data_IF_234007792714
#
_entry.id   IF_234007792714
#
_cell.length_a   1.000
_cell.length_b   1.000
_cell.length_c   1.000
_cell.angle_alpha   90.00
_cell.angle_beta   90.00
_cell.angle_gamma   90.00
#
_symmetry.space_group_name_H-M   'P 1'
#
loop_
_entity.id
_entity.type
_entity.pdbx_description
1 polymer ?
#
# COMPACT_ATOMS: atom_id res chain seq x y z
N UNK A 1 -7.37 47.36 39.39
CA UNK A 1 -7.89 46.18 40.08
C UNK A 1 -9.36 45.34 39.60
N UNK A 2 -10.09 46.40 39.00
CA UNK A 2 -11.57 45.76 38.40
C UNK A 2 -11.17 45.35 37.10
N UNK A 3 -10.44 45.81 36.33
CA UNK A 3 -10.47 45.20 35.06
C UNK A 3 -10.17 43.52 34.81
N UNK A 4 -9.00 43.14 35.83
CA UNK A 4 -8.17 41.45 35.77
C UNK A 4 -9.42 40.50 36.13
N UNK A 5 -10.47 40.99 36.95
CA UNK A 5 -11.34 39.97 37.66
C UNK A 5 -12.52 39.95 36.42
N UNK A 6 -12.76 41.05 35.46
CA UNK A 6 -14.05 40.70 34.11
C UNK A 6 -12.98 39.79 33.60
N UNK A 7 -11.98 39.97 32.96
CA UNK A 7 -11.48 38.99 32.05
C UNK A 7 -11.57 37.88 32.53
N UNK A 8 -11.32 37.43 33.80
CA UNK A 8 -11.14 36.11 34.47
C UNK A 8 -12.63 35.07 34.61
N UNK A 9 -13.73 36.30 34.78
CA UNK A 9 -15.39 35.87 34.81
C UNK A 9 -15.68 35.27 33.03
N UNK A 10 -14.88 36.27 32.23
CA UNK A 10 -15.39 35.75 30.63
C UNK A 10 -14.76 34.85 30.10
N UNK A 11 -13.34 34.60 30.61
CA UNK A 11 -12.45 32.92 30.47
C UNK A 11 -13.29 31.80 30.89
N UNK A 12 -13.41 32.15 32.33
CA UNK A 12 -14.41 30.62 32.90
C UNK A 12 -15.45 29.93 31.92
N UNK A 13 -16.00 30.58 31.78
CA UNK A 13 -17.51 29.87 30.87
C UNK A 13 -16.48 29.19 29.44
N UNK A 14 -15.40 29.17 28.87
CA UNK A 14 -15.28 28.27 28.03
C UNK A 14 -14.28 27.10 28.26
N UNK A 15 -14.59 26.39 29.72
CA UNK A 15 -14.38 24.88 29.76
C UNK A 15 -15.45 24.35 30.23
N UNK A 16 -16.66 23.78 29.68
CA UNK A 16 -17.39 22.92 29.52
C UNK A 16 -16.94 22.14 28.52
N UNK A 17 -16.23 21.47 28.41
CA UNK A 17 -15.99 19.40 27.64
C UNK A 17 -17.26 19.24 27.62
N UNK A 18 -18.27 19.93 26.82
CA UNK A 18 -19.32 19.05 26.40
C UNK A 18 -19.14 17.80 25.54
N UNK A 19 -18.95 16.89 26.80
CA UNK A 19 -18.70 15.58 25.66
C UNK A 19 -19.82 15.77 24.42
N UNK A 20 -19.12 16.17 23.33
CA UNK A 20 -19.60 15.79 22.10
C UNK A 20 -19.95 14.91 21.88
N UNK A 21 -21.63 14.20 21.78
CA UNK A 21 -21.69 12.74 21.36
C UNK A 21 -21.49 12.22 20.38
N UNK A 22 -20.45 11.46 19.70
CA UNK A 22 -20.63 11.10 18.74
C UNK A 22 -21.64 11.06 17.34
N UNK A 23 -22.52 10.41 18.12
CA UNK A 23 -24.01 9.91 17.24
C UNK A 23 -24.88 11.29 17.58
N UNK A 24 -24.88 11.79 18.06
CA UNK A 24 -25.63 12.81 18.29
C UNK A 24 -27.11 12.57 19.22
N UNK A 25 -26.97 11.53 19.84
CA UNK A 25 -28.13 10.72 20.83
C UNK A 25 -27.64 10.05 21.70
N UNK A 26 -28.71 9.77 22.83
CA UNK A 26 -28.33 9.50 24.05
C UNK A 26 -29.65 8.06 24.29
N UNK A 27 -29.09 7.57 25.40
CA UNK A 27 -30.00 6.45 25.92
C UNK A 27 -31.17 6.87 27.11
N UNK A 28 -32.13 6.41 27.27
CA UNK A 28 -32.83 7.12 28.43
C UNK A 28 -32.35 7.57 29.74
N UNK A 29 -31.31 6.75 29.63
CA UNK A 29 -30.21 6.60 31.07
C UNK A 29 -29.49 7.60 30.94
N UNK A 30 -29.29 8.53 29.61
CA UNK A 30 -28.72 9.84 29.00
C UNK A 30 -27.24 9.36 28.99
N UNK A 31 -26.89 7.77 28.13
CA UNK A 31 -25.33 7.70 28.06
C UNK A 31 -25.39 7.81 26.49
N UNK A 32 -24.68 8.29 26.01
CA UNK A 32 -24.08 8.38 24.60
C UNK A 32 -24.36 7.35 23.62
N UNK A 33 -24.79 7.39 22.80
CA UNK A 33 -25.36 5.97 21.81
C UNK A 33 -24.23 5.38 21.22
N UNK A 34 -24.08 3.85 21.66
CA UNK A 34 -22.61 3.32 20.45
C UNK A 34 -23.17 3.10 19.02
N UNK A 35 -21.93 3.41 18.20
CA UNK A 35 -21.62 3.35 17.03
C UNK A 35 -21.20 2.15 16.60
N UNK A 36 -21.59 1.70 15.56
CA UNK A 36 -21.54 0.52 15.16
C UNK A 36 -20.09 1.00 13.87
N UNK A 37 -18.65 0.15 14.36
CA UNK A 37 -18.13 0.76 13.51
C UNK A 37 -18.13 -0.24 11.80
N UNK A 38 -16.75 0.58 10.98
CA UNK A 38 -17.45 -0.21 9.32
C UNK A 38 -17.00 -1.28 10.13
N UNK A 39 -17.42 -2.48 8.71
CA UNK A 39 -17.82 -3.23 9.18
C UNK A 39 -19.13 -4.08 9.80
N UNK A 40 -19.81 -2.92 10.84
CA UNK A 40 -20.93 -3.52 11.23
C UNK A 40 -21.84 -3.06 11.27
N UNK A 41 -22.84 -3.83 11.81
CA UNK A 41 -24.40 -2.89 11.13
C UNK A 41 -25.37 -2.79 12.55
N UNK A 42 -26.01 -1.76 12.64
CA UNK A 42 -27.08 -1.80 14.11
C UNK A 42 -28.14 -2.96 13.63
N UNK A 43 -28.21 -3.92 14.51
CA UNK A 43 -29.29 -4.83 14.76
C UNK A 43 -30.58 -4.41 15.66
N UNK A 44 -29.95 -3.44 16.51
CA UNK A 44 -31.29 -3.22 17.73
C UNK A 44 -30.63 -1.56 18.03
N UNK A 45 -31.55 -0.88 17.81
CA UNK A 45 -31.25 0.77 17.88
C UNK A 45 -31.49 1.46 19.22
N UNK A 46 -30.71 2.45 19.76
CA UNK A 46 -30.30 3.00 20.72
C UNK A 46 -31.77 3.63 21.52
N UNK A 47 -31.79 3.13 22.54
CA UNK A 47 -33.34 3.74 23.34
C UNK A 47 -33.22 3.84 24.32
N UNK A 48 -34.02 2.22 25.08
CA UNK A 48 -33.86 1.77 26.45
C UNK A 48 -32.61 1.71 26.65
N UNK A 49 -31.91 0.78 25.84
CA UNK A 49 -30.94 -0.18 25.68
C UNK A 49 -29.98 0.58 24.80
N UNK A 50 -28.57 0.17 25.18
CA UNK A 50 -27.61 0.89 23.74
C UNK A 50 -27.68 0.03 22.67
N UNK A 51 -26.72 0.63 21.64
CA UNK A 51 -26.86 -0.12 20.17
C UNK A 51 -26.61 -1.22 20.17
N UNK A 52 -27.01 -2.44 20.02
CA UNK A 52 -26.87 -3.58 19.61
C UNK A 52 -25.77 -3.64 17.84
N UNK A 53 -24.68 -3.97 18.18
CA UNK A 53 -23.77 -4.32 16.32
C UNK A 53 -23.88 -5.77 15.58
N UNK A 54 -23.67 -6.21 15.25
CA UNK A 54 -23.82 -7.54 14.13
C UNK A 54 -22.50 -6.92 13.21
N UNK A 55 -21.58 -8.23 13.26
CA UNK A 55 -20.63 -8.50 12.01
C UNK A 55 -21.33 -8.41 10.36
N UNK A 56 -21.14 -7.74 9.38
CA UNK A 56 -21.77 -7.73 7.95
C UNK A 56 -21.38 -8.85 7.52
N UNK A 57 -21.92 -9.54 6.56
CA UNK A 57 -21.98 -11.02 5.88
C UNK A 57 -21.01 -10.79 4.76
N UNK A 58 -19.29 -10.86 4.37
CA UNK A 58 -18.48 -10.71 3.90
C UNK A 58 -19.29 -11.33 2.50
N UNK A 59 -18.89 -10.34 1.19
CA UNK A 59 -19.69 -10.52 -0.10
C UNK A 59 -20.99 -10.54 -0.32
N UNK A 60 -21.62 -10.27 0.64
CA UNK A 60 -23.36 -10.31 0.71
C UNK A 60 -23.80 -8.84 1.04
N UNK A 61 -23.36 -8.65 2.49
CA UNK A 61 -23.63 -6.89 2.82
C UNK A 61 -22.04 -6.56 3.40
N UNK A 62 -22.60 -5.10 3.62
CA UNK A 62 -21.26 -3.96 3.96
C UNK A 62 -21.93 -2.76 4.89
N UNK A 63 -20.68 -1.93 5.47
CA UNK A 63 -21.12 -0.93 6.26
C UNK A 63 -19.74 0.43 6.30
N UNK A 64 -20.21 0.86 5.96
CA UNK A 64 -19.01 2.03 6.09
C UNK A 64 -18.40 2.79 6.63
N UNK A 65 -19.27 2.97 7.08
CA UNK A 65 -18.83 4.37 8.22
C UNK A 65 -19.69 4.04 9.68
N UNK A 66 -18.97 5.14 10.69
CA UNK A 66 -19.72 5.13 12.25
C UNK A 66 -20.60 5.06 12.49
N UNK A 67 -22.15 3.98 12.44
CA UNK A 67 -23.19 4.65 12.49
C UNK A 67 -24.00 3.77 13.85
N UNK A 68 -24.92 4.50 14.73
CA UNK A 68 -25.75 3.86 15.38
C UNK A 68 -27.18 3.84 15.12
N UNK A 69 -27.81 3.65 13.60
CA UNK A 69 -29.08 3.34 12.92
C UNK A 69 -28.83 2.60 12.07
N UNK A 70 -28.11 2.60 11.68
CA UNK A 70 -27.81 2.27 9.83
C UNK A 70 -26.96 0.42 10.02
N UNK A 71 -27.87 0.16 9.02
CA UNK A 71 -27.94 -1.66 9.18
C UNK A 71 -27.07 -1.84 8.25
N UNK A 72 -26.29 -3.38 8.01
CA UNK A 72 -25.80 -3.56 6.75
C UNK A 72 -26.10 -3.42 5.71
N UNK A 73 -25.55 -2.65 4.74
CA UNK A 73 -26.08 -3.06 2.82
C UNK A 73 -26.34 -3.98 2.38
N UNK A 74 -26.70 -4.24 1.74
CA UNK A 74 -26.50 -5.26 0.20
C UNK A 74 -25.49 -4.79 -0.16
N UNK A 75 -24.35 -5.26 -0.72
CA UNK A 75 -23.54 -5.38 -1.90
C UNK A 75 -24.19 -4.73 -3.17
N UNK A 76 -23.62 -3.48 -4.12
CA UNK A 76 -24.24 -3.78 -5.16
C UNK A 76 -23.41 -4.38 -6.44
N UNK A 77 -24.52 -5.37 -7.03
CA UNK A 77 -24.24 -6.02 -8.07
C UNK A 77 -23.38 -5.25 -9.13
N UNK A 78 -22.48 -5.97 -10.04
CA UNK A 78 -22.42 -5.23 -11.06
C UNK A 78 -23.19 -5.70 -12.08
N UNK A 79 -23.14 -4.69 -12.83
CA UNK A 79 -24.34 -5.42 -14.58
C UNK A 79 -23.36 -6.00 -15.09
N UNK A 80 -24.14 -6.87 -16.46
CA UNK A 80 -23.61 -7.71 -17.55
C UNK A 80 -22.12 -7.34 -18.15
N UNK A 81 -21.82 -5.47 -18.42
CA UNK A 81 -20.76 -5.40 -18.99
C UNK A 81 -19.90 -4.81 -18.13
N UNK A 82 -20.04 -4.76 -16.76
CA UNK A 82 -19.18 -4.28 -15.53
C UNK A 82 -18.62 -5.40 -14.82
N UNK A 83 -17.39 -4.93 -14.32
CA UNK A 83 -16.52 -5.78 -13.30
C UNK A 83 -16.37 -4.88 -12.43
N UNK A 84 -16.27 -5.74 -11.31
CA UNK A 84 -15.68 -5.19 -9.75
C UNK A 84 -14.29 -5.01 -10.41
N UNK A 85 -13.99 -3.63 -9.56
CA UNK A 85 -12.86 -2.76 -9.51
C UNK A 85 -12.11 -3.24 -8.68
N UNK A 86 -13.33 -3.39 -7.62
CA UNK A 86 -13.12 -3.53 -6.22
C UNK A 86 -13.65 -4.77 -5.44
N UNK A 87 -13.42 -5.66 -4.52
CA UNK A 87 -14.88 -6.75 -4.30
C UNK A 87 -15.85 -5.74 -3.29
N UNK A 88 -16.60 -6.30 -3.10
CA UNK A 88 -17.54 -6.08 -1.86
C UNK A 88 -16.86 -6.69 -0.35
N UNK A 89 -16.75 -5.81 0.37
CA UNK A 89 -15.83 -6.30 1.78
C UNK A 89 -17.07 -6.32 2.75
N UNK A 90 -17.47 -6.97 4.08
CA UNK A 90 -18.26 -6.19 5.30
C UNK A 90 -17.80 -4.81 5.31
N UNK A 91 -16.43 -4.24 5.24
CA UNK A 91 -16.65 -2.75 5.51
C UNK A 91 -16.69 -1.67 3.76
N UNK A 92 -16.72 -2.50 2.95
CA UNK A 92 -16.45 -1.54 1.85
C UNK A 92 -18.03 -2.03 0.20
N UNK A 93 -18.70 -1.18 0.25
CA UNK A 93 -19.37 -1.56 -1.29
C UNK A 93 -18.11 -2.21 -2.12
N UNK A 94 -18.83 -3.03 -3.47
CA UNK A 94 -18.16 -3.23 -4.91
C UNK A 94 -18.05 -1.90 -5.40
N UNK A 95 -17.01 -1.89 -6.25
CA UNK A 95 -17.06 -0.57 -6.94
C UNK A 95 -17.22 -1.26 -8.60
N UNK A 96 -18.27 -0.56 -8.86
CA UNK A 96 -18.65 -1.47 -10.49
C UNK A 96 -17.52 -0.53 -11.57
N UNK A 97 -16.67 -0.91 -12.15
CA UNK A 97 -16.52 -0.10 -13.89
C UNK A 97 -16.49 -1.15 -15.15
N UNK A 98 -16.65 -0.61 -15.99
CA UNK A 98 -16.45 -0.91 -17.59
C UNK A 98 -15.72 -2.66 -17.39
N UNK A 99 -16.32 -3.41 -17.71
CA UNK A 99 -15.35 -4.50 -17.82
C UNK A 99 -13.80 -4.63 -19.39
N UNK A 100 -13.11 -5.40 -19.22
CA UNK A 100 -12.37 -5.12 -20.62
C UNK A 100 -13.11 -5.05 -21.98
N UNK A 101 -12.32 -4.16 -22.83
CA UNK A 101 -13.18 -3.88 -24.04
C UNK A 101 -14.11 -3.28 -23.31
N UNK A 102 -14.16 -2.41 -23.24
CA UNK A 102 -15.49 -1.48 -23.00
C UNK A 102 -14.49 -0.18 -21.94
N UNK A 103 -15.44 1.04 -22.28
CA UNK A 103 -15.64 2.28 -20.91
C UNK A 103 -16.62 2.73 -20.71
N UNK A 104 -16.97 3.56 -19.76
CA UNK A 104 -18.21 4.25 -19.45
C UNK A 104 -18.18 5.66 -20.30
N UNK A 105 -19.47 5.52 -21.41
CA UNK A 105 -20.05 6.73 -22.00
C UNK A 105 -20.35 7.63 -21.18
N UNK A 106 -19.99 8.70 -21.04
CA UNK A 106 -21.22 9.82 -20.01
C UNK A 106 -22.05 10.23 -21.03
N UNK A 107 -22.18 10.30 -22.06
CA UNK A 107 -22.92 10.57 -23.48
C UNK A 107 -24.00 10.12 -23.26
N UNK A 108 -24.04 7.99 -23.47
CA UNK A 108 -25.02 7.34 -23.07
C UNK A 108 -25.64 6.49 -22.03
N UNK A 109 -24.86 7.04 -20.77
CA UNK A 109 -25.03 6.94 -19.20
C UNK A 109 -24.65 4.96 -18.82
N UNK A 110 -23.79 4.77 -20.40
CA UNK A 110 -23.63 3.02 -19.82
C UNK A 110 -22.16 3.20 -20.41
N UNK A 111 -22.10 1.57 -20.42
CA UNK A 111 -20.84 1.02 -20.68
C UNK A 111 -20.69 0.27 -22.50
N UNK A 112 -20.06 1.09 -23.24
CA UNK A 112 -19.69 0.63 -24.67
C UNK A 112 -18.68 0.00 -25.28
N UNK A 113 -18.62 -0.42 -26.07
CA UNK A 113 -17.14 -1.52 -26.77
C UNK A 113 -16.65 -0.09 -27.06
N UNK A 114 -14.96 -0.72 -26.78
CA UNK A 114 -14.11 0.11 -27.17
C UNK A 114 -13.78 0.24 -28.79
N UNK A 115 -13.85 1.41 -28.80
CA UNK A 115 -13.15 1.77 -30.57
C UNK A 115 -12.05 0.99 -31.10
N UNK A 116 -12.15 0.27 -32.11
CA UNK A 116 -10.92 -0.54 -32.92
C UNK A 116 -10.45 0.29 -33.74
N UNK A 117 -9.55 0.34 -33.82
CA UNK A 117 -8.40 1.43 -34.77
C UNK A 117 -8.08 0.23 -36.39
N UNK A 118 -9.12 0.69 -37.11
CA UNK A 118 -8.56 0.53 -38.61
C UNK A 118 -7.18 0.40 -38.99
N UNK A 119 -7.86 -0.65 -40.40
CA UNK A 119 -6.09 -0.57 -41.11
C UNK A 119 -5.69 1.07 -41.05
N UNK A 120 -4.36 0.91 -41.40
CA UNK A 120 -3.22 2.08 -41.01
C UNK A 120 -3.66 3.19 -40.39
N UNK A 121 -4.39 2.60 -39.19
CA UNK A 121 -4.05 3.49 -38.12
C UNK A 121 -4.16 2.62 -36.92
N UNK A 122 -2.81 3.01 -35.65
CA UNK A 122 -2.71 2.45 -34.94
C UNK A 122 -3.16 3.30 -33.55
N UNK A 123 -3.01 2.64 -32.39
CA UNK A 123 -3.75 2.76 -31.25
C UNK A 123 -2.62 3.94 -30.01
N UNK A 124 -3.09 4.87 -30.41
CA UNK A 124 -2.15 6.35 -29.60
C UNK A 124 -2.77 6.33 -28.19
N UNK A 125 -3.72 5.70 -27.31
CA UNK A 125 -4.17 5.76 -26.23
C UNK A 125 -5.14 4.36 -26.07
N UNK A 126 -4.63 3.71 -25.47
CA UNK A 126 -5.53 1.88 -24.99
C UNK A 126 -6.70 2.75 -24.38
N UNK A 127 -7.80 1.85 -24.68
CA UNK A 127 -9.08 2.17 -24.13
C UNK A 127 -8.86 1.58 -22.75
N UNK A 128 -9.62 1.72 -21.94
CA UNK A 128 -9.99 2.08 -20.20
C UNK A 128 -11.26 1.98 -19.83
N UNK A 129 -11.46 1.53 -18.72
CA UNK A 129 -13.32 1.68 -17.97
C UNK A 129 -13.42 2.61 -17.85
N UNK A 130 -13.19 3.92 -18.05
CA UNK A 130 -13.08 5.32 -18.18
C UNK A 130 -13.40 6.22 -19.39
N UNK A 131 -12.56 5.68 -20.53
CA UNK A 131 -11.76 6.11 -21.64
C UNK A 131 -12.04 5.53 -22.78
N UNK A 132 -12.12 5.80 -24.10
CA UNK A 132 -11.99 5.26 -25.34
C UNK A 132 -10.95 4.74 -25.79
N UNK A 133 -10.65 4.26 -26.66
CA UNK A 133 -9.45 3.62 -27.58
C UNK A 133 -9.43 5.35 -28.15
N UNK A 134 -8.16 5.71 -28.27
CA UNK A 134 -7.93 6.74 -29.57
C UNK A 134 -6.97 6.25 -30.37
N UNK A 135 -7.36 6.32 -31.77
CA UNK A 135 -6.47 6.00 -32.81
C UNK A 135 -5.72 6.85 -33.62
N UNK A 136 -4.62 7.06 -34.06
CA UNK A 136 -3.59 7.71 -35.04
C UNK A 136 -3.53 6.78 -35.81
N UNK A 137 -3.20 7.94 -37.05
CA UNK A 137 -2.94 7.57 -38.47
C UNK A 137 -1.66 7.08 -38.76
N UNK A 138 -0.94 6.38 -39.10
CA UNK A 138 0.55 5.71 -38.99
C UNK A 138 0.80 6.65 -40.17
N UNK A 139 1.89 7.35 -39.92
CA UNK A 139 2.93 8.18 -40.53
C UNK A 139 3.78 8.00 -40.81
N UNK A 140 4.58 7.98 -42.08
CA UNK A 140 6.03 7.67 -42.13
C UNK A 140 6.93 6.79 -41.43
N UNK A 141 7.05 5.37 -42.13
CA UNK A 141 8.21 4.55 -41.60
C UNK A 141 7.23 3.67 -40.69
N UNK A 142 6.19 3.75 -40.35
CA UNK A 142 5.05 3.30 -39.63
C UNK A 142 3.71 2.54 -40.39
N UNK A 143 3.33 1.01 -39.97
CA UNK A 143 2.22 0.49 -40.47
C UNK A 143 1.74 -0.19 -39.51
N UNK A 144 0.73 -0.29 -39.89
CA UNK A 144 -0.84 -1.38 -38.85
C UNK A 144 -1.18 -2.08 -39.66
N UNK A 145 -1.07 -3.10 -39.66
CA UNK A 145 -1.56 -4.13 -40.86
C UNK A 145 -3.25 -4.85 -41.10
N UNK A 146 -3.85 -4.94 -39.49
CA UNK A 146 -4.60 -5.18 -38.36
C UNK A 146 -5.29 -4.42 -37.92
N UNK A 147 -6.86 -4.91 -37.80
CA UNK A 147 -7.63 -3.64 -37.24
C UNK A 147 -7.16 -4.09 -35.82
N UNK A 148 -7.18 -3.76 -34.84
CA UNK A 148 -6.45 -3.21 -33.26
C UNK A 148 -7.30 -2.15 -32.32
N UNK A 149 -7.69 -2.59 -31.40
CA UNK A 149 -7.80 -1.68 -29.97
C UNK A 149 -6.54 -2.08 -29.04
N UNK A 150 -5.37 -2.34 -29.24
CA UNK A 150 -4.39 -2.68 -28.54
C UNK A 150 -2.88 -2.19 -29.04
N UNK A 151 -2.73 -2.09 -30.46
CA UNK A 151 -1.48 -2.05 -31.23
C UNK A 151 -1.59 -0.87 -31.00
N UNK A 152 -0.14 -0.24 -31.06
CA UNK A 152 0.13 0.82 -32.12
C UNK A 152 1.07 0.69 -33.28
N UNK A 153 0.97 2.27 -34.16
CA UNK A 153 2.04 1.71 -35.33
C UNK A 153 3.01 1.56 -35.00
N UNK A 154 3.17 0.10 -35.76
CA UNK A 154 4.30 -0.79 -35.25
C UNK A 154 5.20 0.25 -37.09
N UNK A 155 6.69 -0.38 -36.13
CA UNK A 155 7.65 0.73 -37.45
C UNK A 155 8.12 -0.21 -38.45
N UNK A 156 8.06 0.23 -39.66
CA UNK A 156 8.59 -0.42 -40.77
C UNK A 156 10.27 -1.44 -40.65
N UNK A 157 9.83 -2.04 -41.52
CA UNK A 157 11.46 -3.08 -41.42
C UNK A 157 12.03 -2.06 -42.64
N UNK A 158 13.28 -2.32 -42.16
CA UNK A 158 14.49 -1.35 -42.80
C UNK A 158 15.47 -2.85 -43.74
N UNK A 159 15.27 -2.85 -45.09
CA UNK A 159 15.94 -3.43 -45.92
C UNK A 159 17.63 -3.23 -45.79
N UNK A 160 18.27 -3.84 -45.42
CA UNK A 160 19.69 -3.64 -45.36
C UNK A 160 20.57 -4.49 -46.22
N UNK A 161 21.62 -3.96 -47.11
CA UNK A 161 22.15 -4.71 -47.88
C UNK A 161 22.86 -6.23 -47.14
N UNK A 162 22.56 -7.39 -47.75
CA UNK A 162 22.41 -8.00 -49.16
C UNK A 162 21.23 -7.83 -49.15
N UNK A 163 20.00 -7.69 -49.11
CA UNK A 163 18.61 -7.24 -48.80
C UNK A 163 18.41 -6.29 -49.77
N UNK A 164 17.11 -6.70 -50.63
CA UNK A 164 16.22 -5.49 -51.69
C UNK A 164 15.59 -5.01 -51.02
N UNK A 165 14.58 -4.18 -51.63
CA UNK A 165 13.25 -3.61 -50.96
C UNK A 165 12.40 -4.31 -52.05
N UNK A 166 11.88 -5.23 -51.80
CA UNK A 166 10.90 -5.71 -53.22
C UNK A 166 9.84 -5.24 -53.04
N UNK A 167 8.88 -4.68 -51.67
CA UNK A 167 7.87 -3.91 -51.64
C UNK A 167 8.17 -3.18 -50.58
N UNK A 168 7.58 -1.57 -50.83
CA UNK A 168 7.66 -0.04 -50.29
C UNK A 168 6.81 -0.58 -48.81
N UNK A 169 7.15 0.15 -47.57
CA UNK A 169 6.23 0.11 -46.75
C UNK A 169 5.49 1.46 -46.91
N UNK A 170 4.47 1.12 -46.38
CA UNK A 170 2.93 1.32 -46.69
C UNK A 170 2.21 2.35 -45.38
N UNK A 171 1.44 2.88 -44.69
CA UNK A 171 0.68 2.39 -43.31
C UNK A 171 0.21 1.74 -43.23
N UNK A 172 -0.46 0.67 -44.12
CA UNK A 172 -1.15 -0.70 -44.15
C UNK A 172 -0.55 -1.92 -43.92
N UNK A 173 0.76 -2.01 -44.42
CA UNK A 173 1.46 -3.16 -45.01
C UNK A 173 3.61 -2.87 -44.79
N UNK A 174 4.22 -3.97 -43.81
CA UNK A 174 5.52 -3.63 -44.01
C UNK A 174 5.93 -3.79 -45.34
N UNK A 175 7.49 -3.19 -45.26
CA UNK A 175 8.08 -3.42 -46.28
C UNK A 175 8.63 -4.83 -46.67
N UNK A 176 8.73 -5.45 -47.67
CA UNK A 176 9.10 -6.91 -48.04
C UNK A 176 10.87 -7.04 -48.65
N UNK A 177 11.67 -7.61 -47.83
CA UNK A 177 13.06 -7.78 -47.96
C UNK A 177 13.51 -9.09 -48.76
N UNK A 178 14.30 -9.02 -49.92
CA UNK A 178 14.22 -10.16 -50.35
C UNK A 178 16.22 -10.11 -50.65
N UNK A 179 16.56 -11.67 -49.74
CA UNK A 179 17.88 -11.92 -50.21
C UNK A 179 18.78 -11.78 -51.61
N UNK A 180 19.77 -11.41 -51.95
CA UNK A 180 20.03 -10.84 -53.19
C UNK A 180 21.04 -12.41 -53.67
N UNK A 181 21.75 -13.16 -52.41
CA UNK A 181 21.93 -14.49 -52.26
C UNK A 181 21.01 -15.34 -52.47
N UNK A 182 20.88 -16.12 -53.63
CA UNK A 182 20.19 -17.63 -53.96
C UNK A 182 21.01 -18.72 -52.66
N UNK A 183 20.57 -19.52 -52.23
CA UNK A 183 20.91 -20.90 -51.60
C UNK A 183 21.75 -21.47 -52.73
N UNK A 184 23.17 -20.72 -52.98
CA UNK A 184 24.06 -21.34 -52.99
C UNK A 184 23.95 -23.19 -52.28
N UNK A 185 24.20 -23.67 -53.81
CA UNK A 185 23.84 -25.46 -53.24
C UNK A 185 25.39 -25.49 -52.53
N UNK A 186 25.43 -25.63 -51.04
CA UNK A 186 26.49 -26.50 -50.25
C UNK A 186 26.68 -27.56 -51.08
N UNK A 187 27.45 -27.56 -51.92
CA UNK A 187 28.29 -28.59 -52.08
C UNK A 187 28.45 -29.88 -51.15
N UNK A 188 27.71 -30.78 -51.47
CA UNK A 188 27.67 -31.72 -50.37
C UNK A 188 29.24 -32.58 -50.92
N UNK A 189 30.02 -32.16 -50.51
CA UNK A 189 31.41 -33.16 -50.18
C UNK A 189 31.15 -34.02 -48.95
N UNK A 190 30.78 -35.15 -49.35
CA UNK A 190 30.89 -36.30 -48.77
C UNK A 190 32.11 -36.13 -47.63
N UNK A 191 31.70 -36.39 -46.25
CA UNK A 191 32.86 -36.47 -44.97
C UNK A 191 33.74 -37.84 -45.47
N UNK A 192 34.86 -37.45 -45.43
CA UNK A 192 36.10 -38.23 -45.51
C UNK A 192 35.64 -39.87 -44.18
N UNK A 193 35.81 -40.70 -44.85
CA UNK A 193 35.25 -42.24 -44.26
C UNK A 193 36.08 -42.38 -42.96
N UNK A 194 35.71 -42.15 -41.59
CA UNK A 194 36.58 -42.63 -40.22
C UNK A 194 37.03 -43.94 -40.68
N UNK A 195 38.30 -44.35 -40.13
CA UNK A 195 38.35 -46.07 -39.68
C UNK A 195 38.08 -46.46 -39.10
N UNK A 196 37.66 -47.55 -39.29
CA UNK A 196 37.03 -48.56 -38.28
C UNK A 196 38.32 -48.40 -37.03
N UNK A 197 37.69 -48.78 -35.74
CA UNK A 197 38.10 -48.91 -34.44
C UNK A 197 36.60 -49.49 -33.55
N UNK A 198 36.80 -50.41 -32.67
CA UNK A 198 35.93 -51.47 -32.25
C UNK A 198 34.96 -50.56 -31.21
N UNK A 199 33.91 -50.66 -30.90
CA UNK A 199 33.37 -49.55 -29.37
C UNK A 199 33.52 -50.65 -28.27
N UNK A 200 33.98 -50.54 -27.34
CA UNK A 200 33.69 -50.83 -25.97
C UNK A 200 32.33 -50.99 -25.52
N UNK A 201 31.35 -51.85 -25.82
CA UNK A 201 29.95 -51.33 -24.47
C UNK A 201 29.83 -51.14 -23.47
N UNK A 202 28.64 -50.32 -22.93
CA UNK A 202 28.61 -49.90 -21.64
C UNK A 202 26.98 -49.51 -21.54
N UNK A 203 25.68 -49.34 -20.85
CA UNK A 203 24.57 -50.32 -20.98
C UNK A 203 23.35 -49.29 -20.57
N UNK A 204 22.15 -49.94 -21.15
CA UNK A 204 20.97 -49.19 -21.26
C UNK A 204 20.60 -49.30 -19.75
N UNK A 205 20.16 -47.97 -19.42
CA UNK A 205 19.02 -47.97 -18.27
C UNK A 205 18.06 -47.03 -18.48
N UNK A 206 17.36 -47.65 -18.50
CA UNK A 206 15.44 -47.54 -18.59
C UNK A 206 14.79 -46.69 -17.56
N UNK A 207 14.02 -45.51 -18.10
CA UNK A 207 12.65 -44.84 -17.28
C UNK A 207 12.70 -43.65 -16.79
N UNK A 208 11.52 -43.33 -16.28
CA UNK A 208 10.52 -42.84 -17.18
C UNK A 208 9.93 -40.87 -17.06
N UNK A 209 9.09 -40.32 -17.72
CA UNK A 209 8.08 -39.39 -17.58
C UNK A 209 7.52 -39.65 -16.03
N UNK A 210 7.30 -38.68 -15.80
CA UNK A 210 6.35 -37.44 -15.95
C UNK A 210 6.08 -35.92 -15.58
N UNK A 211 4.98 -35.70 -16.36
CA UNK A 211 4.26 -34.65 -15.97
C UNK A 211 4.43 -33.59 -14.63
N UNK A 212 3.86 -32.09 -15.26
CA UNK A 212 3.66 -31.26 -14.70
C UNK A 212 3.95 -29.81 -14.60
N UNK A 213 3.73 -28.80 -15.63
CA UNK A 213 3.91 -27.28 -16.19
C UNK A 213 3.34 -26.83 -14.81
N UNK A 214 4.18 -26.37 -14.14
CA UNK A 214 3.52 -24.79 -13.34
C UNK A 214 4.52 -24.14 -13.48
N UNK A 215 3.65 -22.85 -13.96
CA UNK A 215 4.18 -21.20 -14.41
C UNK A 215 4.25 -20.46 -13.02
N UNK A 216 5.74 -20.21 -13.19
CA UNK A 216 6.33 -18.95 -11.74
C UNK A 216 6.66 -18.18 -13.28
N UNK A 217 5.81 -17.20 -12.94
CA UNK A 217 5.67 -15.44 -13.14
C UNK A 217 7.37 -14.68 -13.14
N UNK A 218 8.02 -14.16 -14.19
CA UNK A 218 8.69 -13.53 -14.33
C UNK A 218 8.99 -11.91 -14.32
N UNK A 219 9.14 -11.13 -13.43
CA UNK A 219 9.18 -9.58 -13.40
C UNK A 219 10.57 -9.70 -14.20
N UNK A 220 11.01 -8.22 -14.87
CA UNK A 220 12.13 -7.70 -15.38
C UNK A 220 12.64 -6.75 -14.44
N UNK A 221 14.07 -6.82 -14.44
CA UNK A 221 14.85 -6.27 -13.56
C UNK A 221 15.46 -4.46 -13.80
N UNK A 222 15.94 -3.85 -12.76
CA UNK A 222 16.51 -2.43 -12.73
C UNK A 222 16.96 -2.00 -13.67
N UNK A 223 16.67 -0.87 -13.70
CA UNK A 223 17.96 0.42 -13.86
C UNK A 223 19.34 -0.03 -14.35
N UNK A 224 20.22 1.50 -15.07
CA UNK A 224 20.83 2.01 -14.36
C UNK A 224 20.96 3.41 -14.44
N UNK A 225 21.03 3.78 -13.70
CA UNK A 225 20.95 5.79 -13.10
C UNK A 225 22.48 6.32 -13.82
N UNK A 226 22.65 7.07 -14.43
CA UNK A 226 23.83 7.98 -14.41
C UNK A 226 23.45 9.32 -15.23
N UNK A 227 23.62 10.59 -14.35
CA UNK A 227 23.54 11.87 -14.51
C UNK A 227 24.96 12.75 -15.09
N UNK A 228 24.21 13.52 -16.37
CA UNK A 228 25.37 14.54 -16.67
C UNK A 228 24.25 15.91 -17.07
N UNK A 229 24.81 17.00 -16.37
CA UNK A 229 24.13 18.24 -16.36
C UNK A 229 24.35 19.56 -17.82
N UNK A 230 23.89 19.99 -18.63
CA UNK A 230 24.01 20.90 -19.19
C UNK A 230 22.97 21.96 -19.08
N UNK A 231 23.02 23.71 -18.87
CA UNK A 231 22.10 24.52 -18.96
C UNK A 231 22.24 25.24 -19.93
N UNK A 232 20.60 25.80 -20.21
CA UNK A 232 20.61 26.88 -21.14
C UNK A 232 20.57 26.94 -22.77
N UNK A 233 20.28 27.66 -23.90
CA UNK A 233 18.84 28.57 -23.68
C UNK A 233 17.75 28.97 -24.32
N UNK A 234 16.30 28.96 -23.46
CA UNK A 234 15.37 30.00 -24.69
C UNK A 234 14.17 29.29 -25.32
N UNK A 235 13.33 29.42 -24.78
CA UNK A 235 11.75 29.58 -25.60
C UNK A 235 10.69 30.39 -24.87
N UNK A 236 10.78 31.73 -25.24
CA UNK A 236 9.63 32.42 -25.91
C UNK A 236 8.48 32.58 -24.41
N UNK A 237 8.62 33.69 -23.92
CA UNK A 237 7.87 34.14 -23.12
C UNK A 237 6.11 35.01 -24.02
N UNK A 238 5.20 34.76 -23.12
CA UNK A 238 4.02 35.30 -23.65
C UNK A 238 3.41 35.68 -22.52
N UNK A 239 3.10 36.97 -22.23
CA UNK A 239 2.62 38.22 -21.03
C UNK A 239 1.63 37.87 -20.19
N UNK A 240 1.69 37.49 -19.07
CA UNK A 240 0.87 38.41 -18.13
C UNK A 240 -0.51 37.43 -17.87
N UNK A 241 -0.57 36.20 -16.78
CA UNK A 241 -1.39 36.14 -15.49
C UNK A 241 -0.63 35.32 -14.54
N UNK A 242 0.27 34.75 -14.50
CA UNK A 242 0.82 33.79 -13.67
C UNK A 242 2.09 34.62 -13.15
N UNK A 243 2.89 35.72 -12.71
CA UNK A 243 3.61 36.21 -12.01
C UNK A 243 3.16 36.52 -10.69
N UNK A 244 2.17 36.39 -10.53
CA UNK A 244 2.13 37.45 -8.64
C UNK A 244 1.44 35.78 -8.19
N UNK A 245 1.08 35.15 -8.83
CA UNK A 245 0.28 33.89 -8.41
C UNK A 245 1.09 32.74 -6.86
N UNK A 246 2.54 33.00 -7.58
CA UNK A 246 3.49 31.85 -6.98
C UNK A 246 4.09 32.81 -5.96
N UNK A 247 4.82 33.71 -5.84
CA UNK A 247 4.81 34.40 -4.49
C UNK A 247 3.96 34.79 -3.58
N UNK A 248 2.63 34.74 -4.38
CA UNK A 248 1.64 34.97 -2.88
C UNK A 248 1.34 33.74 -2.37
N UNK A 249 1.52 32.67 -3.01
CA UNK A 249 1.23 31.20 -2.73
C UNK A 249 2.42 30.98 -1.78
N UNK A 250 3.85 31.52 -2.03
CA UNK A 250 4.79 30.77 -1.43
C UNK A 250 4.76 31.82 0.51
N UNK A 251 4.59 33.28 -0.09
CA UNK A 251 4.43 34.15 1.07
C UNK A 251 3.32 33.61 2.17
N UNK A 252 2.55 32.85 1.97
CA UNK A 252 1.11 32.52 2.52
C UNK A 252 1.45 31.31 3.53
N UNK A 253 1.71 29.83 2.68
CA UNK A 253 2.54 28.91 3.10
C UNK A 253 3.52 29.17 3.72
N UNK A 254 4.59 30.34 4.00
CA UNK A 254 5.92 30.36 4.85
C UNK A 254 4.66 30.96 6.10
N UNK A 255 3.66 32.21 6.22
CA UNK A 255 3.53 32.89 6.88
C UNK A 255 2.61 31.38 7.71
N UNK A 256 1.61 30.52 7.35
CA UNK A 256 0.97 29.43 7.89
C UNK A 256 1.89 28.37 8.70
N UNK A 257 3.28 28.31 7.72
CA UNK A 257 4.45 27.20 8.49
C UNK A 257 4.82 28.06 9.58
N UNK A 258 5.40 28.71 9.74
CA UNK A 258 5.83 30.44 10.90
C UNK A 258 4.52 30.06 11.86
N UNK A 259 3.40 30.21 11.65
CA UNK A 259 2.15 30.42 12.79
C UNK A 259 2.21 28.88 13.27
N UNK A 260 2.35 27.92 12.96
CA UNK A 260 2.13 26.42 13.26
C UNK A 260 3.54 26.16 14.20
N UNK A 261 4.77 26.65 13.65
CA UNK A 261 5.59 26.67 14.80
C UNK A 261 5.51 27.56 15.96
N UNK A 262 5.45 28.57 15.46
CA UNK A 262 4.96 29.73 16.92
C UNK A 262 4.21 28.73 17.72
N UNK A 263 2.75 28.08 17.25
CA UNK A 263 1.27 27.66 17.87
C UNK A 263 2.38 26.70 18.33
N UNK A 264 3.38 25.29 18.02
CA UNK A 264 3.70 24.30 18.77
C UNK A 264 4.36 24.56 19.81
N UNK A 265 4.98 25.81 19.43
CA UNK A 265 6.05 26.65 20.62
C UNK A 265 5.37 26.82 22.00
N UNK A 266 4.30 27.81 21.72
CA UNK A 266 3.37 28.50 22.42
C UNK A 266 2.25 26.97 23.46
N UNK A 267 2.22 26.00 22.75
CA UNK A 267 1.36 24.82 23.63
C UNK A 267 2.43 24.39 24.46
N UNK A 268 4.10 24.12 23.48
CA UNK A 268 5.02 23.59 24.86
C UNK A 268 4.83 24.57 25.67
N UNK A 269 5.08 25.81 25.79
CA UNK A 269 5.57 27.09 26.88
C UNK A 269 3.85 26.85 27.44
N UNK A 270 3.57 26.71 27.58
CA UNK A 270 1.62 26.50 28.38
C UNK A 270 1.56 25.10 28.89
N UNK A 271 2.46 24.44 28.04
CA UNK A 271 1.98 22.71 28.77
C UNK A 271 3.12 22.67 29.60
N UNK A 272 4.28 23.73 29.69
CA UNK A 272 5.92 23.59 30.87
C UNK A 272 5.06 24.50 31.72
N UNK A 273 4.62 25.15 31.56
CA UNK A 273 4.02 26.92 32.41
C UNK A 273 2.89 25.62 33.27
N UNK A 274 1.82 25.20 33.10
CA UNK A 274 1.04 24.05 33.52
C UNK A 274 1.92 23.40 34.61
N UNK A 275 2.61 22.84 33.82
CA UNK A 275 3.78 21.73 34.79
C UNK A 275 4.31 21.98 36.08
N UNK A 276 4.58 23.72 35.70
CA UNK A 276 5.32 24.07 36.50
C UNK A 276 4.51 24.92 38.15
N UNK A 277 3.11 24.72 37.50
CA UNK A 277 2.15 25.30 38.90
C UNK A 277 2.09 23.88 39.77
N UNK A 278 1.71 22.82 39.11
CA UNK A 278 1.60 21.50 39.25
C UNK A 278 2.59 20.82 40.72
N UNK A 279 4.27 21.67 40.14
CA UNK A 279 5.26 21.21 41.53
C UNK A 279 5.34 21.98 42.52
N UNK A 280 5.22 23.49 42.53
CA UNK A 280 4.90 23.91 43.50
C UNK A 280 3.64 24.11 44.18
N UNK A 281 2.64 23.79 44.13
CA UNK A 281 1.62 23.10 44.88
C UNK A 281 1.51 21.92 45.96
N UNK A 282 2.46 21.10 45.24
CA UNK A 282 3.10 19.72 46.17
C UNK A 282 3.81 20.48 47.35
N UNK A 283 4.24 21.43 47.61
CA UNK A 283 5.64 22.51 48.78
C UNK A 283 4.83 22.68 50.27
N UNK A 284 3.06 22.68 50.11
CA UNK A 284 2.50 22.91 51.60
C UNK A 284 1.30 21.98 51.53
N UNK A 285 1.08 20.56 52.04
CA UNK A 285 0.68 19.99 52.88
C UNK A 285 0.97 18.78 53.85
N UNK A 286 1.94 19.16 54.17
CA UNK A 286 2.67 18.47 55.99
C UNK A 286 3.51 19.38 56.31
N UNK A 287 2.59 19.40 57.57
CA UNK A 287 2.85 19.82 59.51
C UNK A 287 2.12 18.98 60.57
N UNK A 288 2.64 19.00 61.62
CA UNK A 288 3.84 18.65 61.81
C UNK A 288 3.72 16.95 62.97
N UNK A 289 4.51 15.96 63.50
CA UNK A 289 5.09 15.92 64.33
C UNK A 289 5.67 14.29 65.14
N UNK A 290 6.54 14.70 65.69
CA UNK A 290 6.87 13.31 66.51
C UNK A 290 7.63 11.71 66.25
N UNK A 291 9.48 11.96 66.23
CA UNK A 291 10.68 11.35 66.26
C UNK A 291 9.89 10.89 67.58
N UNK A 292 10.72 9.44 67.90
CA UNK A 292 12.52 9.37 67.94
C UNK A 292 12.71 7.96 67.44
N UNK A 293 13.96 7.46 67.10
CA UNK A 293 15.10 6.75 67.10
C UNK A 293 14.84 6.08 68.57
N UNK A 294 15.79 4.83 68.76
CA UNK A 294 17.27 4.79 68.71
C UNK A 294 17.97 3.25 68.24
N UNK A 295 18.64 2.97 67.53
CA UNK A 295 19.87 2.33 67.10
C UNK A 295 19.98 0.94 67.39
N UNK A 296 20.77 0.43 66.43
CA UNK A 296 21.01 -1.44 66.82
C UNK A 296 22.19 -1.82 65.64
N UNK A 297 22.96 -1.97 65.47
CA UNK A 297 24.46 -2.39 65.03
C UNK A 297 24.84 -3.06 64.92
N UNK A 298 25.89 -3.90 63.67
CA UNK A 298 26.59 -4.98 63.41
C UNK A 298 26.65 -6.41 62.77
N UNK A 299 27.22 -6.33 61.60
CA UNK A 299 28.22 -7.26 61.29
C UNK A 299 28.07 -8.59 60.76
N UNK A 300 28.63 -8.68 59.19
CA UNK A 300 29.82 -9.75 58.88
C UNK A 300 28.72 -10.70 58.59
N UNK A 301 29.07 -11.17 56.95
CA UNK A 301 29.41 -12.31 56.04
C UNK A 301 29.94 -13.48 56.96
N UNK A 302 29.87 -14.61 56.04
CA UNK A 302 30.30 -15.46 55.90
C UNK A 302 30.03 -16.61 54.73
N UNK A 303 30.08 -17.34 53.91
CA UNK A 303 29.97 -18.47 52.80
C UNK A 303 29.39 -19.79 53.39
N UNK A 304 28.41 -20.30 52.52
CA UNK A 304 28.29 -21.57 53.08
C UNK A 304 27.58 -22.48 51.87
N UNK A 305 28.44 -23.10 50.80
CA UNK A 305 28.01 -23.99 50.01
C UNK A 305 27.37 -25.22 50.65
N UNK A 306 26.56 -26.13 50.27
CA UNK A 306 27.12 -27.28 49.25
C UNK A 306 25.64 -28.03 49.20
N UNK A 307 25.45 -29.15 48.36
CA UNK A 307 24.26 -30.40 48.10
C UNK A 307 23.09 -30.29 48.51
N UNK A 308 22.39 -30.64 47.29
CA UNK A 308 21.78 -31.44 46.85
C UNK A 308 21.02 -32.65 47.74
N UNK A 309 20.01 -33.16 47.89
CA UNK A 309 19.21 -33.81 47.29
C UNK A 309 17.91 -34.58 47.63
N UNK A 310 17.00 -34.55 46.63
CA UNK A 310 16.27 -35.23 46.49
C UNK A 310 14.89 -35.51 47.30
N UNK A 311 13.68 -35.44 46.96
CA UNK A 311 12.76 -36.38 47.13
C UNK A 311 11.46 -36.15 46.26
N UNK A 312 10.92 -37.05 45.35
CA UNK A 312 10.66 -37.33 44.41
C UNK A 312 8.68 -36.85 44.67
N UNK A 313 8.30 -36.55 43.12
CA UNK A 313 6.69 -36.12 42.94
C UNK A 313 6.55 -37.51 42.34
N UNK A 314 5.11 -37.83 42.82
CA UNK A 314 4.12 -39.07 42.44
C UNK A 314 3.24 -38.47 41.24
N UNK A 315 3.35 -38.80 40.05
CA UNK A 315 2.49 -39.03 39.26
C UNK A 315 1.93 -40.03 38.51
N UNK A 316 0.34 -39.62 37.78
CA UNK A 316 0.12 -40.60 37.00
C UNK A 316 -0.58 -40.45 35.46
N UNK A 317 0.21 -41.24 34.90
CA UNK A 317 0.73 -40.88 33.14
C UNK A 317 -0.79 -41.13 32.57
N UNK A 318 -0.92 -41.55 30.86
CA UNK A 318 0.28 -42.20 29.89
C UNK A 318 0.23 -41.66 28.84
N UNK A 319 0.60 -42.92 27.52
CA UNK A 319 1.96 -43.04 27.11
C UNK A 319 2.19 -43.23 26.00
N UNK A 320 3.42 -43.71 25.75
CA UNK A 320 4.50 -44.16 24.70
C UNK A 320 4.50 -43.35 23.49
N UNK A 321 5.08 -43.54 22.65
CA UNK A 321 6.96 -44.00 22.93
C UNK A 321 8.18 -43.40 21.69
N UNK A 322 9.01 -43.25 22.08
CA UNK A 322 10.68 -43.46 21.49
C UNK A 322 10.98 -42.47 20.42
N UNK A 323 12.45 -42.34 19.94
CA UNK A 323 13.45 -42.22 20.70
C UNK A 323 14.74 -41.45 20.10
N UNK A 324 15.70 -40.51 20.68
CA UNK A 324 17.11 -40.03 20.37
C UNK A 324 17.06 -38.38 20.04
N UNK A 325 18.03 -37.85 19.77
CA UNK A 325 19.38 -37.40 20.94
C UNK A 325 20.21 -36.44 20.31
N UNK A 326 20.67 -35.89 21.72
CA UNK A 326 22.07 -34.73 21.32
C UNK A 326 21.48 -32.79 20.67
N UNK A 327 21.36 -31.77 20.98
CA UNK A 327 22.56 -31.52 22.24
C UNK A 327 22.79 -30.05 21.62
N UNK A 328 23.11 -28.95 22.79
CA UNK A 328 23.58 -27.74 22.42
C UNK A 328 22.70 -26.69 22.46
N UNK A 329 21.74 -25.42 22.78
CA UNK A 329 23.14 -24.66 23.71
C UNK A 329 22.89 -23.02 23.15
N UNK A 330 22.33 -22.34 23.94
CA UNK A 330 22.64 -20.99 23.71
C UNK A 330 21.62 -19.96 23.24
N UNK A 331 20.38 -19.01 24.25
CA UNK A 331 20.76 -17.57 24.00
C UNK A 331 19.30 -17.17 23.11
N UNK A 332 18.76 -16.25 23.79
CA UNK A 332 17.61 -15.43 22.54
C UNK A 332 17.71 -14.05 24.01
N UNK A 333 18.64 -12.73 22.95
CA UNK A 333 17.94 -11.75 23.12
C UNK A 333 17.48 -11.09 22.69
N UNK A 334 16.67 -10.18 23.49
CA UNK A 334 15.05 -9.40 22.94
C UNK A 334 15.69 -7.61 23.20
N UNK A 335 15.86 -7.05 21.71
CA UNK A 335 16.40 -5.87 22.24
C UNK A 335 15.43 -4.75 22.00
N UNK A 336 14.54 -4.15 22.97
CA UNK A 336 13.54 -3.01 22.61
C UNK A 336 14.28 -1.55 23.13
N UNK A 337 14.56 -1.10 22.93
CA UNK A 337 15.05 0.52 22.90
C UNK A 337 14.99 1.40 23.55
N UNK A 338 15.74 1.76 24.93
CA UNK A 338 15.68 3.70 24.83
C UNK A 338 14.67 4.61 25.01
N UNK A 339 14.41 4.55 26.33
CA UNK A 339 14.13 6.42 26.74
C UNK A 339 14.55 7.10 26.66
N UNK A 340 15.02 8.16 26.09
CA UNK A 340 16.04 9.37 26.67
C UNK A 340 15.83 10.35 27.42
N UNK A 341 15.89 11.09 28.11
CA UNK A 341 15.57 12.33 29.14
C UNK A 341 15.38 13.91 28.77
N UNK A 342 14.95 14.51 28.81
CA UNK A 342 15.18 15.65 28.71
C UNK A 342 16.50 16.51 29.65
N UNK A 343 17.41 17.23 29.08
CA UNK A 343 18.35 18.17 30.05
C UNK A 343 17.63 19.14 29.73
N UNK A 344 18.02 20.09 30.83
CA UNK A 344 17.87 21.24 31.90
C UNK A 344 18.24 22.64 30.55
#
# INVERSE_FOLDING_TARGET
MFTVTVVFLLVGNVLSTQYSCPSGAYTVSGECCKQCQPGEGMVKPCGVTQTVCEPCLDSETFSENFSHTEKCQPCTPCSKLMRMLTPCTDANDAVCVCDYGYFFSTVAGRCEACTVCPLGQGVLMRCNYDRDTVCEECLDETFSDQETSFDPCLPCTQCELPEMELKSCTSVSDAICQDLDPPNSSTFSPPPIPYVTPAPSLPTFSSPAPSVVSYTDKSPPDSPTESVTTADPGRTRLPGLSDNLIPIYTSILAAVLLGLVAFIIFKRWNSCKQNKQGANNRACSANPSQTPSPEGEKLHSDSGISVDSQSLQEGQGPPHTGHRGTGEGGTIAFGLGSRQPCLV
#
